data_IF_490970085885
#
_entry.id   IF_490970085885
#
_cell.length_a   1.000
_cell.length_b   1.000
_cell.length_c   1.000
_cell.angle_alpha   90.00
_cell.angle_beta   90.00
_cell.angle_gamma   90.00
#
_symmetry.space_group_name_H-M   'P 1'
#
loop_
_entity.id
_entity.type
_entity.pdbx_description
1 polymer ?
#
# COMPACT_ATOMS: atom_id res chain seq x y z
N UNK A 1 -9.31 -1.33 0.84
CA UNK A 1 -8.55 -0.11 1.29
C UNK A 1 -8.89 0.07 2.81
N UNK A 2 -7.90 0.76 3.34
CA UNK A 2 -7.83 1.14 4.64
C UNK A 2 -8.21 2.38 4.72
N UNK A 3 -8.15 3.34 3.84
CA UNK A 3 -7.90 4.74 4.13
C UNK A 3 -9.11 5.47 3.43
N UNK A 4 -10.07 4.60 2.59
CA UNK A 4 -11.63 5.23 2.73
C UNK A 4 -12.21 5.74 3.61
N UNK A 5 -12.76 6.80 3.86
CA UNK A 5 -13.98 7.65 4.50
C UNK A 5 -13.06 7.90 5.96
N UNK A 6 -11.92 8.38 5.80
CA UNK A 6 -10.66 8.68 6.94
C UNK A 6 -10.50 10.06 6.72
N UNK A 7 -10.57 10.96 7.50
CA UNK A 7 -9.60 12.39 7.34
C UNK A 7 -8.14 12.34 7.04
N UNK A 8 -7.22 13.16 6.71
CA UNK A 8 -5.97 13.29 6.03
C UNK A 8 -5.40 12.89 7.44
N UNK A 9 -5.61 13.54 8.94
CA UNK A 9 -4.51 12.83 10.02
C UNK A 9 -4.95 11.78 10.28
N UNK A 10 -6.05 10.93 10.29
CA UNK A 10 -6.35 9.81 10.97
C UNK A 10 -5.99 8.45 10.06
N UNK A 11 -5.84 8.83 8.60
CA UNK A 11 -4.80 8.33 7.24
C UNK A 11 -3.25 8.31 7.86
N UNK A 12 -2.92 9.28 8.00
CA UNK A 12 -1.10 9.83 8.82
C UNK A 12 -1.05 8.54 9.84
N UNK A 13 -1.88 8.78 11.03
CA UNK A 13 -2.29 8.23 11.74
C UNK A 13 -2.01 6.50 11.38
N UNK A 14 -2.61 6.06 11.14
CA UNK A 14 -3.18 4.43 10.30
C UNK A 14 -1.75 4.03 9.89
N UNK A 15 -1.16 4.80 9.01
CA UNK A 15 -0.51 4.51 8.58
C UNK A 15 1.20 4.12 8.83
N UNK A 16 0.78 5.50 9.64
CA UNK A 16 2.42 5.10 10.63
C UNK A 16 2.32 3.81 11.70
N UNK A 17 0.92 3.63 12.17
CA UNK A 17 0.92 2.56 12.97
C UNK A 17 1.35 1.50 12.23
N UNK A 18 0.87 1.23 11.11
CA UNK A 18 0.64 -0.16 10.24
C UNK A 18 2.56 -0.33 9.89
N UNK A 19 3.22 0.90 9.69
CA UNK A 19 4.81 0.99 9.58
C UNK A 19 5.15 0.09 10.60
N UNK A 20 4.89 0.40 11.87
CA UNK A 20 5.60 -0.36 13.31
C UNK A 20 4.88 -1.25 13.19
N UNK A 21 4.35 -2.22 12.54
CA UNK A 21 3.66 -3.21 13.31
C UNK A 21 4.36 -4.62 12.48
N UNK A 22 5.02 -5.50 13.79
CA UNK A 22 5.45 -6.46 13.79
C UNK A 22 5.18 -7.53 13.40
N UNK A 23 3.86 -7.66 12.92
CA UNK A 23 3.48 -8.81 11.75
C UNK A 23 3.33 -8.58 10.38
N UNK A 24 2.53 -9.21 9.93
CA UNK A 24 2.23 -9.40 8.21
C UNK A 24 1.48 -8.26 7.98
N UNK A 25 1.51 -7.32 6.73
CA UNK A 25 0.27 -6.64 6.56
C UNK A 25 0.34 -6.69 5.18
N UNK A 26 -0.97 -6.85 5.02
CA UNK A 26 -1.91 -6.95 3.06
C UNK A 26 -2.38 -5.75 2.72
N UNK A 27 -2.15 -5.01 1.88
CA UNK A 27 -2.42 -3.79 1.73
C UNK A 27 -3.02 -3.63 0.45
N UNK A 28 -4.56 -3.22 0.35
CA UNK A 28 -4.94 -3.12 -1.08
C UNK A 28 -5.09 -1.29 -1.39
N UNK A 29 -4.59 -0.59 -1.78
CA UNK A 29 -4.83 1.19 -1.85
C UNK A 29 -4.69 1.14 -3.66
N UNK A 30 -5.57 2.26 -3.79
CA UNK A 30 -5.38 3.15 -4.79
C UNK A 30 -4.24 4.61 -4.50
N UNK A 31 -3.81 4.48 -3.46
CA UNK A 31 -2.96 5.64 -3.25
C UNK A 31 -1.79 5.47 -3.00
N UNK A 32 -0.93 6.11 -4.13
CA UNK A 32 0.50 6.50 -4.00
C UNK A 32 1.36 6.27 -2.45
N UNK A 33 0.57 7.71 -1.98
CA UNK A 33 1.45 8.13 -0.48
C UNK A 33 1.03 7.05 0.27
N UNK A 34 0.66 6.05 0.36
CA UNK A 34 0.09 5.15 1.13
C UNK A 34 0.85 4.16 0.83
N UNK A 35 1.20 3.99 -0.32
CA UNK A 35 2.04 2.56 -0.62
C UNK A 35 3.75 3.32 -0.59
N UNK A 36 4.20 4.60 -0.46
CA UNK A 36 5.31 4.93 -0.24
C UNK A 36 5.58 5.00 1.21
N UNK A 37 4.57 5.38 2.15
CA UNK A 37 4.51 5.15 3.53
C UNK A 37 4.63 4.28 4.11
N UNK A 38 4.43 2.90 3.58
CA UNK A 38 4.31 1.65 4.23
C UNK A 38 5.31 0.64 3.53
N UNK A 39 6.09 0.94 2.59
CA UNK A 39 7.22 0.37 1.73
C UNK A 39 7.37 -0.91 1.57
N UNK A 40 6.46 -1.58 0.84
CA UNK A 40 6.40 -3.02 1.22
C UNK A 40 7.34 -3.67 0.34
N UNK A 41 7.70 -4.80 0.54
CA UNK A 41 8.69 -5.66 0.17
C UNK A 41 8.29 -6.54 -0.95
N UNK A 42 6.62 -6.69 -1.13
CA UNK A 42 6.44 -7.73 -2.32
C UNK A 42 5.22 -6.96 -2.65
N UNK A 43 4.81 -7.45 -4.16
CA UNK A 43 3.49 -7.14 -5.08
C UNK A 43 3.22 -8.51 -5.14
N UNK A 44 1.52 -8.62 -5.41
CA UNK A 44 0.67 -9.37 -5.97
C UNK A 44 0.15 -8.73 -6.72
N UNK A 45 0.37 -9.49 -8.64
CA UNK A 45 -0.68 -9.00 -9.12
C UNK A 45 -1.72 -9.44 -9.87
N UNK A 46 -2.61 -9.14 -9.91
CA UNK A 46 -4.23 -10.12 -10.25
C UNK A 46 -5.14 -9.63 -11.55
N UNK A 47 -5.19 -10.37 -12.36
CA UNK A 47 -6.27 -11.66 -11.64
C UNK A 47 -5.35 -12.63 -11.66
N UNK A 48 -4.06 -12.42 -12.02
CA UNK A 48 -3.83 -13.90 -12.48
C UNK A 48 -2.57 -14.28 -11.53
N UNK A 49 -2.29 -13.54 -10.73
CA UNK A 49 -2.01 -14.00 -9.14
C UNK A 49 -1.09 -13.89 -9.09
N UNK A 50 0.14 -13.39 -10.01
CA UNK A 50 1.84 -13.22 -9.58
C UNK A 50 2.41 -12.13 -8.75
N UNK A 51 2.82 -12.99 -8.15
CA UNK A 51 3.62 -12.13 -7.25
C UNK A 51 5.54 -11.62 -7.80
N UNK A 52 5.59 -10.72 -7.06
CA UNK A 52 6.77 -10.30 -7.54
C UNK A 52 7.42 -9.45 -6.09
N UNK A 53 8.26 -9.54 -6.39
CA UNK A 53 9.30 -7.96 -5.52
C UNK A 53 9.14 -7.04 -5.25
N UNK A 54 8.67 -6.10 -4.54
CA UNK A 54 8.40 -4.41 -4.76
C UNK A 54 9.52 -3.40 -5.51
N UNK A 55 9.46 -2.61 -6.27
CA UNK A 55 9.94 -2.08 -7.55
C UNK A 55 8.95 -0.30 -6.97
N UNK A 56 9.33 0.56 -7.01
CA UNK A 56 9.12 1.29 -7.83
C UNK A 56 8.35 2.13 -9.35
N UNK A 57 8.74 1.24 -10.13
CA UNK A 57 8.05 1.06 -11.55
C UNK A 57 6.77 0.32 -11.19
N UNK A 58 6.23 -0.24 -10.23
CA UNK A 58 5.06 -0.18 -9.87
C UNK A 58 3.88 0.56 -9.83
N UNK A 59 4.53 2.00 -9.47
CA UNK A 59 3.99 3.03 -8.85
C UNK A 59 3.08 3.61 -10.24
N UNK A 60 3.70 3.65 -11.06
CA UNK A 60 2.93 3.87 -12.66
C UNK A 60 1.40 3.27 -12.70
N UNK A 61 1.59 1.89 -12.31
CA UNK A 61 0.25 1.04 -12.07
C UNK A 61 -0.81 1.90 -11.79
N UNK A 62 -0.30 2.30 -10.25
CA UNK A 62 -1.46 2.90 -9.53
C UNK A 62 -1.77 3.76 -9.89
N UNK A 63 -0.95 4.96 -10.03
CA UNK A 63 -1.71 6.22 -11.34
C UNK A 63 -2.12 6.03 -11.97
N UNK A 64 -2.14 4.81 -12.88
CA UNK A 64 -3.38 4.79 -14.11
C UNK A 64 -4.72 4.17 -13.71
N UNK A 65 -4.87 3.86 -12.13
CA UNK A 65 -6.09 3.12 -12.03
C UNK A 65 -7.05 4.31 -11.38
#
# INVERSE_FOLDING_TARGET
EPTNNLDPASRAEILGALRNYSGAVVLVSHDEGAVEALNPERVVLLPDGVEDLWNEDYLDLITLA
#
